data_IF_928477042640
#
_entry.id   IF_928477042640
#
_cell.length_a   1.000
_cell.length_b   1.000
_cell.length_c   1.000
_cell.angle_alpha   90.00
_cell.angle_beta   90.00
_cell.angle_gamma   90.00
#
_symmetry.space_group_name_H-M   'P 1'
#
loop_
_entity.id
_entity.type
_entity.pdbx_description
1 polymer ?
#
# COMPACT_ATOMS: atom_id res chain seq x y z
N UNK A 1 22.79 -8.75 10.51
CA UNK A 1 21.53 -8.75 8.75
C UNK A 1 20.91 -7.94 9.13
N UNK A 2 20.46 -7.44 7.91
CA UNK A 2 19.45 -5.92 8.09
C UNK A 2 18.35 -6.63 7.75
N UNK A 3 17.00 -6.71 8.54
CA UNK A 3 16.25 -7.05 8.18
C UNK A 3 15.55 -6.74 6.75
N UNK A 4 14.39 -8.00 6.04
CA UNK A 4 14.36 -7.22 4.93
C UNK A 4 13.19 -6.27 4.20
N UNK A 5 13.00 -5.53 3.92
CA UNK A 5 11.78 -4.92 3.63
C UNK A 5 10.48 -5.42 3.38
N UNK A 6 9.34 -5.06 3.24
CA UNK A 6 8.00 -5.73 2.67
C UNK A 6 8.09 -6.27 0.91
N UNK A 7 8.89 -5.18 0.85
CA UNK A 7 8.97 -5.77 -1.10
C UNK A 7 9.97 -6.77 -0.97
N UNK A 8 10.86 -6.77 -0.20
CA UNK A 8 12.21 -7.71 -0.64
C UNK A 8 11.59 -9.19 -0.32
N UNK A 9 10.90 -8.98 0.76
CA UNK A 9 10.01 -10.03 1.27
C UNK A 9 9.11 -10.91 0.19
N UNK A 10 8.45 -10.03 -1.10
CA UNK A 10 7.59 -9.77 -1.60
C UNK A 10 8.29 -10.93 -3.33
N UNK A 11 9.30 -9.78 -3.19
CA UNK A 11 10.02 -10.21 -4.50
C UNK A 11 11.02 -11.77 -4.45
N UNK A 12 11.13 -12.40 -2.88
CA UNK A 12 11.85 -13.29 -2.63
C UNK A 12 10.78 -14.49 -2.91
N UNK A 13 9.81 -14.17 -2.49
CA UNK A 13 8.49 -14.92 -2.56
C UNK A 13 7.97 -15.45 -4.08
N UNK A 14 7.95 -14.36 -4.81
CA UNK A 14 7.75 -13.98 -6.31
C UNK A 14 8.30 -14.90 -6.99
N UNK A 15 10.21 -15.11 -6.83
CA UNK A 15 11.04 -15.58 -7.67
C UNK A 15 10.81 -16.78 -7.34
N UNK A 16 10.30 -17.52 -6.32
CA UNK A 16 10.31 -18.98 -5.94
C UNK A 16 8.69 -19.26 -6.22
N UNK A 17 7.97 -18.73 -6.68
CA UNK A 17 6.70 -19.06 -7.96
C UNK A 17 6.80 -19.11 -9.29
N UNK A 18 7.56 -18.25 -9.50
CA UNK A 18 8.02 -18.01 -10.95
C UNK A 18 8.88 -19.00 -11.45
N UNK A 19 8.24 -20.28 -11.78
CA UNK A 19 8.75 -21.15 -12.57
C UNK A 19 8.86 -21.24 -13.95
N UNK A 20 7.49 -20.07 -14.63
CA UNK A 20 7.65 -19.85 -16.30
C UNK A 20 6.78 -21.06 -17.15
N UNK A 21 6.14 -22.09 -16.15
CA UNK A 21 4.87 -23.24 -16.19
C UNK A 21 3.92 -21.94 -15.98
N UNK A 22 2.55 -22.90 -15.84
CA UNK A 22 1.43 -22.67 -15.96
C UNK A 22 0.79 -23.20 -14.63
N UNK A 23 0.69 -22.33 -13.37
CA UNK A 23 0.43 -22.59 -12.12
C UNK A 23 -1.02 -23.16 -11.68
N UNK A 24 -1.11 -23.93 -10.61
CA UNK A 24 -2.80 -24.40 -10.44
C UNK A 24 -3.66 -23.02 -10.10
N UNK A 25 -4.27 -23.19 -9.70
CA UNK A 25 -5.36 -22.00 -9.95
C UNK A 25 -5.35 -21.00 -8.36
N UNK A 26 -5.27 -21.97 -7.47
CA UNK A 26 -4.96 -21.75 -5.68
C UNK A 26 -3.97 -20.95 -6.09
N UNK A 27 -2.55 -21.51 -6.69
CA UNK A 27 -1.64 -20.53 -6.70
C UNK A 27 -1.25 -19.48 -7.78
N UNK A 28 -2.66 -18.96 -8.61
CA UNK A 28 -2.39 -18.25 -9.78
C UNK A 28 -3.17 -16.91 -8.83
N UNK A 29 -4.03 -17.31 -8.27
CA UNK A 29 -4.32 -16.62 -6.46
C UNK A 29 -3.24 -15.61 -5.86
N UNK A 30 -2.25 -16.38 -5.41
CA UNK A 30 -1.30 -15.82 -4.63
C UNK A 30 -0.34 -14.90 -5.33
N UNK A 31 -0.07 -15.64 -6.81
CA UNK A 31 0.77 -14.91 -7.64
C UNK A 31 0.71 -13.82 -8.15
N UNK A 32 -1.15 -13.33 -8.39
CA UNK A 32 -1.49 -12.17 -9.21
C UNK A 32 -1.87 -11.03 -7.81
N UNK A 33 -1.68 -11.58 -6.85
CA UNK A 33 -1.61 -10.44 -5.45
C UNK A 33 -0.27 -10.04 -4.83
N UNK A 34 0.59 -11.51 -5.03
CA UNK A 34 2.09 -10.69 -4.79
C UNK A 34 2.57 -10.07 -6.06
N UNK A 35 2.30 -9.66 -6.99
CA UNK A 35 2.42 -8.93 -8.35
C UNK A 35 1.91 -7.55 -7.65
N UNK A 36 0.76 -7.38 -7.52
CA UNK A 36 0.20 -6.58 -7.36
C UNK A 36 0.65 -5.64 -5.92
N UNK A 37 0.51 -6.49 -4.97
CA UNK A 37 1.71 -5.66 -3.76
C UNK A 37 2.85 -5.11 -3.77
N UNK A 38 3.63 -6.31 -4.77
CA UNK A 38 4.92 -5.52 -5.16
C UNK A 38 5.07 -4.15 -5.83
N UNK A 39 3.90 -4.06 -6.65
CA UNK A 39 3.69 -2.69 -8.05
C UNK A 39 2.90 -1.64 -7.07
N UNK A 40 2.22 -1.90 -5.84
CA UNK A 40 1.69 -0.97 -4.23
C UNK A 40 2.90 -0.36 -3.95
N UNK A 41 3.87 -1.04 -3.26
CA UNK A 41 4.71 -0.71 -2.67
C UNK A 41 5.74 -0.04 -3.43
N UNK A 42 6.28 -0.56 -4.95
CA UNK A 42 7.48 0.36 -5.67
C UNK A 42 6.54 1.90 -5.81
N UNK A 43 5.09 1.90 -6.06
CA UNK A 43 4.49 3.07 -6.77
C UNK A 43 4.30 3.85 -5.18
N UNK A 44 4.54 3.49 -4.27
CA UNK A 44 4.33 4.13 -2.65
C UNK A 44 5.84 4.84 -2.58
N UNK A 45 7.47 3.94 -2.71
CA UNK A 45 8.44 4.22 -2.65
C UNK A 45 8.85 5.36 -3.52
N UNK A 46 7.77 5.34 -5.37
CA UNK A 46 8.34 6.21 -6.24
C UNK A 46 7.09 7.71 -5.23
N UNK A 47 6.11 7.73 -4.87
CA UNK A 47 5.59 9.10 -4.45
C UNK A 47 6.78 9.18 -3.24
N UNK A 48 6.96 8.81 -2.25
CA UNK A 48 7.86 9.30 -1.25
C UNK A 48 9.24 9.59 -1.73
N UNK A 49 10.00 9.23 -2.82
CA UNK A 49 11.20 10.08 -3.40
C UNK A 49 10.70 10.91 -4.10
N UNK A 50 9.81 11.36 -5.14
CA UNK A 50 9.17 12.33 -6.07
C UNK A 50 8.73 13.46 -5.75
N UNK A 51 8.31 13.04 -4.24
CA UNK A 51 7.37 14.33 -3.63
C UNK A 51 8.31 15.75 -3.65
N UNK A 52 7.84 16.68 -3.95
CA UNK A 52 8.36 17.90 -4.19
C UNK A 52 8.78 18.68 -3.02
N UNK A 53 10.17 19.32 -3.06
CA UNK A 53 10.64 19.74 -1.86
C UNK A 53 10.71 21.35 -2.36
N UNK A 54 10.54 22.46 -1.28
CA UNK A 54 10.50 24.21 -1.92
C UNK A 54 9.46 24.34 -1.38
N UNK A 55 8.46 25.66 -2.23
CA UNK A 55 7.76 26.01 -1.81
C UNK A 55 6.47 26.76 -3.10
N UNK A 56 6.77 25.53 -4.25
CA UNK A 56 6.12 25.23 -5.04
C UNK A 56 4.42 24.68 -4.75
N UNK A 57 3.67 25.30 -4.59
CA UNK A 57 2.51 25.04 -4.27
C UNK A 57 1.31 24.33 -5.41
N UNK A 58 2.36 24.07 -6.47
CA UNK A 58 1.52 23.62 -7.76
C UNK A 58 2.19 22.45 -7.87
N UNK A 59 3.47 21.90 -7.67
CA UNK A 59 3.97 21.26 -7.42
C UNK A 59 3.11 20.16 -6.79
N UNK A 60 3.49 20.83 -5.25
CA UNK A 60 2.86 20.01 -4.32
C UNK A 60 1.23 19.18 -4.48
N UNK A 61 0.32 20.68 -4.73
CA UNK A 61 -1.40 19.75 -5.56
C UNK A 61 -0.93 18.83 -6.48
N UNK A 62 -0.30 19.03 -7.53
CA UNK A 62 -0.31 18.19 -8.37
C UNK A 62 0.40 16.60 -8.12
N UNK A 63 1.55 17.08 -7.50
CA UNK A 63 1.74 15.38 -6.97
C UNK A 63 0.80 14.67 -5.11
N UNK A 64 0.11 15.84 -4.83
CA UNK A 64 -0.92 15.47 -3.89
C UNK A 64 -2.02 14.83 -4.49
N UNK A 65 -2.60 15.33 -5.65
CA UNK A 65 -3.88 14.88 -6.34
C UNK A 65 -3.27 13.73 -6.66
N UNK A 66 -2.22 13.68 -7.29
CA UNK A 66 -1.64 11.69 -7.62
C UNK A 66 -1.27 10.58 -6.72
N UNK A 67 -1.00 11.09 -5.79
CA UNK A 67 -1.13 10.27 -4.35
C UNK A 67 -2.59 9.96 -3.70
N UNK A 68 -3.67 11.10 -3.48
CA UNK A 68 -4.50 11.11 -3.18
C UNK A 68 -5.59 10.05 -3.96
N UNK A 69 -5.57 10.28 -5.42
CA UNK A 69 -6.19 9.65 -6.35
C UNK A 69 -5.85 7.40 -6.22
N UNK A 70 -4.32 7.96 -6.32
CA UNK A 70 -4.02 6.63 -5.83
C UNK A 70 -4.39 5.77 -4.60
N UNK A 71 -4.31 6.21 -3.73
CA UNK A 71 -4.71 6.11 -1.69
C UNK A 71 -6.38 5.58 -2.27
N UNK A 72 -6.77 6.35 -2.70
CA UNK A 72 -8.83 6.67 -2.64
C UNK A 72 -8.69 4.74 -3.49
N UNK A 73 -8.44 4.84 -4.53
CA UNK A 73 -8.55 3.20 -5.48
C UNK A 73 -8.03 1.92 -4.34
N UNK A 74 -6.96 2.22 -4.38
CA UNK A 74 -6.41 1.07 -3.11
C UNK A 74 -7.36 0.59 -1.95
N UNK A 75 -7.96 2.04 -1.42
CA UNK A 75 -9.16 1.92 -0.46
C UNK A 75 -10.43 1.05 -0.92
N UNK A 76 -10.95 0.91 -2.09
CA UNK A 76 -11.82 0.31 -2.58
C UNK A 76 -11.83 -0.63 -3.72
N UNK A 77 -10.67 -1.01 -4.26
CA UNK A 77 -10.52 -2.36 -4.75
C UNK A 77 -10.12 -3.43 -4.58
N UNK A 78 -10.13 -4.73 -5.55
CA UNK A 78 -9.95 -5.95 -5.62
C UNK A 78 -10.34 -6.55 -3.61
N UNK A 79 -11.86 -5.99 -3.66
CA UNK A 79 -12.13 -6.56 -2.60
C UNK A 79 -12.92 -8.16 -3.01
N UNK A 80 -12.56 -8.70 -3.72
CA UNK A 80 -12.72 -10.00 -4.24
C UNK A 80 -12.12 -10.97 -3.70
N UNK A 81 -12.35 -12.76 -3.38
CA UNK A 81 -11.93 -13.03 -2.36
C UNK A 81 -12.39 -14.59 -2.50
N UNK A 82 -12.33 -15.50 -1.73
CA UNK A 82 -12.89 -16.56 -0.70
C UNK A 82 -13.76 -15.92 0.02
N UNK A 83 -15.14 -16.33 0.12
CA UNK A 83 -16.17 -16.60 0.85
C UNK A 83 -15.64 -15.94 2.35
N UNK A 84 -15.75 -15.51 2.58
CA UNK A 84 -15.54 -15.22 4.48
C UNK A 84 -17.04 -15.88 4.95
N UNK A 85 -16.46 -16.83 6.23
CA UNK A 85 -17.22 -17.04 7.60
C UNK A 85 -17.33 -15.69 8.03
N UNK A 86 -18.50 -15.58 8.90
CA UNK A 86 -19.03 -14.07 9.66
C UNK A 86 -18.32 -13.43 10.50
N UNK A 87 -16.82 -14.23 10.96
CA UNK A 87 -15.99 -13.49 12.20
C UNK A 87 -14.68 -13.25 10.78
N UNK A 88 -14.08 -13.78 10.00
CA UNK A 88 -13.60 -13.02 8.55
C UNK A 88 -14.33 -11.97 8.38
N UNK A 89 -15.57 -12.08 8.04
CA UNK A 89 -16.18 -10.48 7.35
C UNK A 89 -15.40 -9.43 8.49
N UNK A 90 -16.53 -9.86 9.57
CA UNK A 90 -15.99 -8.69 10.77
C UNK A 90 -14.22 -7.56 10.70
N UNK A 91 -13.45 -8.91 10.26
CA UNK A 91 -11.92 -8.72 10.10
C UNK A 91 -11.50 -8.11 8.97
N UNK A 92 -12.27 -8.26 8.08
CA UNK A 92 -12.31 -7.55 6.38
C UNK A 92 -12.60 -6.15 6.51
N UNK A 93 -13.74 -6.02 7.23
CA UNK A 93 -14.65 -4.44 7.75
C UNK A 93 -13.82 -3.66 8.24
N UNK A 94 -13.44 -4.54 9.57
CA UNK A 94 -12.36 -3.85 11.02
C UNK A 94 -11.37 -3.05 10.05
N UNK A 95 -10.71 -4.20 9.28
CA UNK A 95 -9.24 -3.18 8.67
C UNK A 95 -9.61 -2.51 7.73
N UNK A 96 -11.08 -2.91 6.76
CA UNK A 96 -11.12 -1.69 5.51
C UNK A 96 -11.69 -0.29 6.47
N UNK A 97 -12.43 -0.35 7.28
CA UNK A 97 -12.55 1.18 8.31
C UNK A 97 -11.27 1.47 8.94
N UNK A 98 -10.15 1.05 9.17
CA UNK A 98 -9.04 1.81 9.76
C UNK A 98 -8.71 2.09 8.64
N UNK A 99 -8.35 1.70 7.24
CA UNK A 99 -7.76 2.23 6.01
C UNK A 99 -8.77 3.27 5.58
N UNK A 100 -9.73 3.45 5.64
CA UNK A 100 -11.22 4.81 5.60
C UNK A 100 -10.89 5.78 6.42
N UNK A 101 -10.33 5.60 7.40
CA UNK A 101 -9.97 6.34 8.59
C UNK A 101 -8.59 7.25 8.14
N UNK A 102 -7.62 6.56 8.29
CA UNK A 102 -5.81 7.02 8.01
C UNK A 102 -6.63 7.91 6.51
N UNK A 103 -7.02 7.72 5.37
CA UNK A 103 -7.30 8.40 4.51
C UNK A 103 -8.25 9.28 4.62
N UNK A 104 -8.83 9.73 5.58
CA UNK A 104 -9.86 10.90 6.02
C UNK A 104 -8.64 11.74 6.41
N UNK A 105 -8.12 11.03 7.79
CA UNK A 105 -7.43 12.12 8.60
C UNK A 105 -6.07 12.53 7.85
N UNK A 106 -5.20 11.82 6.82
CA UNK A 106 -4.29 13.07 6.08
C UNK A 106 -4.82 13.58 4.81
N UNK A 107 -6.38 13.40 4.31
CA UNK A 107 -6.95 14.46 3.59
C UNK A 107 -7.36 15.62 4.51
N UNK A 108 -7.60 15.48 5.80
CA UNK A 108 -7.93 16.20 6.70
C UNK A 108 -6.32 17.71 6.67
N UNK A 109 -5.78 17.08 6.82
CA UNK A 109 -4.30 17.48 7.50
C UNK A 109 -3.92 18.33 6.01
N UNK A 110 -4.01 17.59 4.75
CA UNK A 110 -3.75 18.31 3.64
C UNK A 110 -4.64 19.74 3.00
N UNK A 111 -5.92 19.27 3.78
CA UNK A 111 -7.15 20.50 3.03
C UNK A 111 -7.01 21.56 3.61
N UNK A 112 -6.07 22.05 4.78
CA UNK A 112 -5.61 23.21 4.96
C UNK A 112 -4.18 23.77 4.81
N UNK A 113 -3.33 22.76 4.26
CA UNK A 113 -2.17 22.75 3.83
C UNK A 113 -1.77 23.85 3.73
N UNK A 114 -0.09 24.29 4.76
CA UNK A 114 0.46 25.64 4.45
C UNK A 114 1.54 25.35 4.83
N UNK A 115 2.51 24.83 4.09
CA UNK A 115 4.34 24.45 4.77
C UNK A 115 5.06 25.76 5.34
N UNK A 116 5.29 25.29 6.03
CA UNK A 116 6.37 26.55 6.83
C UNK A 116 8.02 25.83 6.80
N UNK A 117 8.06 25.22 6.28
CA UNK A 117 9.42 24.68 5.86
C UNK A 117 9.58 24.12 4.41
N UNK A 118 10.51 24.01 3.53
CA UNK A 118 10.82 23.38 2.56
C UNK A 118 10.74 21.80 2.32
N UNK A 119 10.85 21.32 3.64
CA UNK A 119 10.64 19.76 3.52
C UNK A 119 9.14 19.37 4.07
N UNK A 120 8.49 20.02 4.52
CA UNK A 120 7.35 19.59 5.34
C UNK A 120 6.47 18.87 4.50
N UNK A 121 6.27 19.17 3.41
CA UNK A 121 5.51 18.68 2.30
C UNK A 121 5.84 16.93 1.92
N UNK A 122 6.92 16.88 1.87
CA UNK A 122 7.69 15.63 1.70
C UNK A 122 7.60 14.64 2.73
N UNK A 123 7.82 15.02 4.14
CA UNK A 123 8.04 14.49 5.27
C UNK A 123 5.85 14.16 5.84
N UNK A 124 5.35 15.10 4.85
CA UNK A 124 3.36 14.95 5.43
C UNK A 124 3.50 13.41 4.45
N UNK A 125 3.77 13.37 3.53
CA UNK A 125 3.46 12.28 2.48
C UNK A 125 4.44 10.97 2.96
N UNK A 126 5.60 11.06 3.12
CA UNK A 126 6.22 9.94 3.69
C UNK A 126 5.85 9.30 4.97
N UNK A 127 5.21 10.47 5.98
CA UNK A 127 4.39 10.11 7.26
C UNK A 127 3.15 9.11 6.74
N UNK A 128 2.22 9.79 6.05
CA UNK A 128 1.00 9.24 4.94
C UNK A 128 1.54 7.58 4.13
N UNK A 129 2.13 7.28 3.74
CA UNK A 129 2.77 6.15 3.34
C UNK A 129 3.09 5.23 3.62
N UNK A 130 3.84 5.63 5.11
CA UNK A 130 4.60 4.86 6.00
C UNK A 130 3.50 4.49 7.03
N UNK A 131 2.10 5.14 6.92
CA UNK A 131 1.15 4.98 8.03
C UNK A 131 -0.21 4.23 6.68
N UNK A 132 0.24 4.67 6.09
CA UNK A 132 -1.11 3.36 4.64
C UNK A 132 -0.60 2.22 4.72
N UNK A 133 0.53 1.89 4.16
CA UNK A 133 1.22 0.47 3.13
C UNK A 133 0.84 -0.32 4.78
N UNK A 134 1.06 -0.62 5.78
CA UNK A 134 0.72 -1.36 7.18
C UNK A 134 0.01 -1.56 6.77
N UNK A 135 -1.70 -0.67 6.89
CA UNK A 135 -3.41 -1.04 7.49
C UNK A 135 -3.22 -1.31 5.95
N UNK A 136 -3.36 -1.14 4.68
CA UNK A 136 -4.10 -1.34 3.64
C UNK A 136 -3.04 -2.83 3.55
N UNK A 137 -1.98 -3.46 3.59
CA UNK A 137 -1.67 -4.97 3.90
C UNK A 137 -2.36 -5.57 4.91
N UNK A 138 -2.51 -5.10 5.74
CA UNK A 138 -3.71 -6.30 6.43
C UNK A 138 -4.70 -6.17 6.36
N UNK A 139 -5.03 -4.93 5.58
CA UNK A 139 -6.87 -5.47 4.82
C UNK A 139 -6.42 -6.57 3.45
N UNK A 140 -5.22 -6.33 2.83
CA UNK A 140 -4.83 -7.96 2.11
C UNK A 140 -5.39 -8.67 2.35
N UNK A 141 -3.99 -9.08 3.39
CA UNK A 141 -3.93 -10.34 4.12
C UNK A 141 -5.16 -10.44 4.85
N UNK A 142 -6.44 -9.97 4.59
CA UNK A 142 -7.66 -10.60 4.92
C UNK A 142 -7.99 -11.10 3.75
N UNK A 143 -8.08 -11.08 2.64
CA UNK A 143 -8.90 -11.55 1.54
C UNK A 143 -7.72 -12.51 1.19
N UNK A 144 -6.81 -12.42 0.82
CA UNK A 144 -5.00 -13.37 0.26
C UNK A 144 -4.13 -13.30 1.33
N UNK A 145 -3.58 -14.68 2.41
CA UNK A 145 -3.00 -14.31 3.16
C UNK A 145 -1.61 -15.00 2.44
N UNK A 146 0.08 -13.97 2.17
CA UNK A 146 0.75 -14.30 1.95
C UNK A 146 2.06 -15.07 2.92
N UNK A 147 1.90 -16.04 3.02
CA UNK A 147 3.33 -16.60 3.83
C UNK A 147 4.66 -15.99 2.88
N UNK A 148 5.38 -14.99 3.59
CA UNK A 148 6.81 -15.06 3.19
C UNK A 148 7.86 -15.75 4.03
N UNK A 149 8.73 -16.05 3.27
CA UNK A 149 9.76 -16.58 3.87
C UNK A 149 11.18 -15.77 4.43
N UNK A 150 10.77 -15.61 5.59
CA UNK A 150 12.53 -14.66 6.00
C UNK A 150 13.44 -15.66 5.23
N UNK A 151 14.56 -14.63 4.56
CA UNK A 151 15.52 -15.24 3.80
C UNK A 151 16.35 -15.49 5.20
N UNK A 152 16.99 -17.19 4.52
CA UNK A 152 17.78 -17.92 5.85
C UNK A 152 19.52 -17.38 5.49
#
# INVERSE_FOLDING_TARGET
MANMTMLEKYQHTFVGLASGQPVPLEQAWIYQELLYRMEVLQTCQMFCANAPVGSDMQSMLTHYQMVDGYLENLKNERRFGIPAPDDEQKQRDTAHQNLCRIVADYRKRFGSFSPVNPEQYKNEIGKTITTFLPAWIQTRNAYTKINTKEAQ
#
